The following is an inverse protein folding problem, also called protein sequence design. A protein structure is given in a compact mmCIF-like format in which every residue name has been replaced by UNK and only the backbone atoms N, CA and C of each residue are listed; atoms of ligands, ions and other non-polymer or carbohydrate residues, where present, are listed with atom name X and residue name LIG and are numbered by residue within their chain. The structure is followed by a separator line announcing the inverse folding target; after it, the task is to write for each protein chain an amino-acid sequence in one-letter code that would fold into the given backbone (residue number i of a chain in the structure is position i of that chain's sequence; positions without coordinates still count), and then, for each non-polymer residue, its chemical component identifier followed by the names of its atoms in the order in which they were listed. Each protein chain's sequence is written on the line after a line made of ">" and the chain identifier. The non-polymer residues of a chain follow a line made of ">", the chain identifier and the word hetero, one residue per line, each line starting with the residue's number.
data_IF_227294121104
#
_entry.id   IF_227294121104
#
_cell.length_a   1.000
_cell.length_b   1.000
_cell.length_c   1.000
_cell.angle_alpha   90.00
_cell.angle_beta   90.00
_cell.angle_gamma   90.00
#
_symmetry.space_group_name_H-M   'P 1'
#
loop_
_entity.id
_entity.type
_entity.pdbx_description
1 polymer ?
#
# COMPACT_ATOMS: atom_id res chain seq x y z
N UNK A 1 -0.84 -6.29 -21.67
CA UNK A 1 -0.55 -6.35 -20.46
C UNK A 1 0.92 -6.08 -19.91
N UNK A 2 1.07 -5.12 -19.07
CA UNK A 2 2.15 -4.87 -18.85
C UNK A 2 2.37 -5.07 -16.79
N UNK A 3 3.79 -5.32 -16.79
CA UNK A 3 4.00 -5.79 -15.32
C UNK A 3 3.95 -4.45 -14.58
N UNK A 4 3.64 -4.62 -13.39
CA UNK A 4 3.99 -3.70 -11.83
C UNK A 4 4.82 -3.35 -11.98
N UNK A 5 5.06 -2.37 -11.36
CA UNK A 5 6.68 -1.95 -10.73
C UNK A 5 6.33 -2.66 -9.33
N UNK A 6 7.83 -2.83 -8.47
CA UNK A 6 7.74 -3.33 -7.24
C UNK A 6 6.33 -2.33 -6.51
N UNK A 7 6.60 -0.86 -6.53
CA UNK A 7 5.61 -0.04 -5.78
C UNK A 7 4.45 0.01 -5.99
N UNK A 8 4.17 0.18 -7.34
CA UNK A 8 2.91 -0.66 -7.92
C UNK A 8 2.22 -1.78 -7.24
N UNK A 9 2.42 -2.58 -7.09
CA UNK A 9 2.68 -4.04 -6.90
C UNK A 9 1.90 -3.89 -5.18
N UNK A 10 3.15 -3.29 -4.39
CA UNK A 10 3.02 -2.61 -3.10
C UNK A 10 1.74 -1.64 -3.18
N UNK A 11 0.95 -1.28 -3.49
CA UNK A 11 -0.04 -0.12 -3.84
C UNK A 11 -0.99 -0.77 -3.55
N UNK A 12 -1.08 -1.63 -4.43
CA UNK A 12 -2.33 -2.71 -4.91
C UNK A 12 -2.70 -3.75 -3.84
N UNK A 13 -1.62 -3.87 -3.49
CA UNK A 13 -1.29 -4.91 -2.59
C UNK A 13 -2.11 -4.92 -1.63
N UNK A 14 -1.69 -3.40 -0.58
CA UNK A 14 -1.94 -2.94 0.27
C UNK A 14 -3.58 -2.45 -0.09
N UNK A 15 -4.02 -1.92 -0.85
CA UNK A 15 -5.27 -1.52 -1.30
C UNK A 15 -6.05 -2.79 -0.91
N UNK A 16 -5.95 -3.92 -1.68
CA UNK A 16 -6.59 -4.90 -1.56
C UNK A 16 -6.47 -5.70 0.02
N UNK A 17 -5.67 -5.46 0.70
CA UNK A 17 -5.64 -6.07 1.74
C UNK A 17 -6.60 -5.29 2.75
N UNK A 18 -6.34 -3.74 2.75
CA UNK A 18 -7.08 -2.94 3.46
C UNK A 18 -8.43 -2.96 2.90
N UNK A 19 -9.17 -3.17 2.06
CA UNK A 19 -10.58 -3.40 1.64
C UNK A 19 -11.14 -4.64 2.50
N UNK A 20 -10.75 -5.61 2.43
CA UNK A 20 -10.83 -6.61 2.92
C UNK A 20 -10.80 -6.58 4.87
N UNK A 21 -9.26 -6.38 5.31
CA UNK A 21 -9.52 -6.52 6.83
C UNK A 21 -9.47 -5.32 7.42
N UNK A 22 -9.68 -4.57 6.87
CA UNK A 22 -10.06 -3.00 7.72
C UNK A 22 -11.06 -2.22 6.97
N UNK A 23 -12.44 -2.77 6.61
CA UNK A 23 -13.34 -2.21 5.64
C UNK A 23 -14.20 -0.44 6.19
N UNK A 24 -14.20 -0.56 7.28
CA UNK A 24 -14.40 0.81 8.13
C UNK A 24 -13.51 2.26 8.16
N UNK A 25 -12.33 1.75 6.96
CA UNK A 25 -11.23 2.30 7.09
C UNK A 25 -10.76 2.92 5.58
N UNK A 26 -11.80 1.83 4.56
CA UNK A 26 -11.68 2.22 3.19
C UNK A 26 -12.88 3.07 2.88
N UNK A 27 -12.61 3.69 1.90
CA UNK A 27 -11.52 4.57 1.06
C UNK A 27 -10.19 4.69 2.01
N UNK A 28 -8.56 4.44 1.64
CA UNK A 28 -7.77 4.99 1.98
C UNK A 28 -7.75 6.48 2.01
N UNK A 29 -6.55 7.33 3.13
CA UNK A 29 -6.09 8.38 2.28
C UNK A 29 -4.80 8.48 1.52
N UNK A 30 -4.45 9.26 0.78
CA UNK A 30 -2.80 8.98 0.64
C UNK A 30 -1.87 8.82 1.51
N UNK A 31 -2.19 9.51 3.03
CA UNK A 31 -1.48 8.91 3.99
C UNK A 31 -1.64 8.08 4.24
N UNK A 32 -2.55 7.44 4.60
CA UNK A 32 -3.45 6.32 5.23
C UNK A 32 -2.91 4.82 4.52
N UNK A 33 -2.41 5.32 2.92
CA UNK A 33 -1.62 4.44 1.77
C UNK A 33 -0.18 3.83 2.20
N UNK A 34 0.26 5.47 2.02
CA UNK A 34 1.53 5.41 2.65
C UNK A 34 1.91 4.53 3.52
N UNK A 35 1.19 5.04 4.96
CA UNK A 35 1.43 4.02 6.05
C UNK A 35 1.22 2.72 6.02
N UNK A 36 0.14 1.94 5.54
CA UNK A 36 -0.14 0.91 4.56
C UNK A 36 1.28 -0.01 3.77
N UNK A 37 1.85 1.06 2.95
CA UNK A 37 2.85 0.39 2.27
C UNK A 37 4.52 -0.09 2.77
N UNK A 38 4.22 0.89 4.13
CA UNK A 38 5.36 1.33 5.33
C UNK A 38 5.45 0.15 6.52
N UNK A 39 4.19 -0.64 6.56
CA UNK A 39 4.10 -1.73 7.99
C UNK A 39 5.23 -2.26 7.89
N UNK A 40 5.22 -2.64 8.64
CA UNK A 40 6.51 -3.52 9.46
C UNK A 40 6.21 -4.73 9.68
N UNK A 41 4.94 -4.89 9.55
CA UNK A 41 4.16 -6.74 9.44
C UNK A 41 3.65 -6.73 8.54
N UNK A 42 3.79 -7.96 8.02
CA UNK A 42 3.11 -8.22 6.36
C UNK A 42 3.67 -7.78 5.11
N UNK A 43 5.12 -7.26 5.12
CA UNK A 43 5.57 -6.27 3.95
C UNK A 43 6.84 -7.06 4.06
N UNK A 44 7.15 -7.93 2.80
CA UNK A 44 8.89 -7.93 2.05
C UNK A 44 9.08 -7.47 1.02
N UNK A 45 10.08 -7.17 0.57
CA UNK A 45 10.57 -6.61 1.45
C UNK A 45 10.12 -5.14 2.51
N UNK A 46 10.37 -4.85 3.76
CA UNK A 46 9.49 -3.14 4.45
C UNK A 46 10.44 -2.59 4.11
N UNK A 47 9.35 -1.15 3.18
CA UNK A 47 10.08 0.08 2.38
C UNK A 47 9.69 0.55 3.08
N UNK A 48 10.30 2.22 3.11
CA UNK A 48 10.41 3.27 3.57
C UNK A 48 10.02 4.77 2.30
N UNK A 49 8.80 4.10 1.66
CA UNK A 49 8.42 5.25 0.81
C UNK A 49 7.84 7.01 1.10
N UNK A 50 7.85 7.27 0.22
CA UNK A 50 7.12 8.86 0.59
C UNK A 50 5.93 8.94 -0.06
N UNK A 51 4.78 10.13 0.01
CA UNK A 51 4.16 10.23 -0.40
C UNK A 51 3.73 10.63 -2.36
N UNK A 52 5.32 10.86 -2.73
CA UNK A 52 5.24 10.95 -4.10
C UNK A 52 5.76 9.49 -4.50
N UNK A 53 5.94 8.96 -3.88
CA UNK A 53 6.15 7.63 -4.59
C UNK A 53 4.93 6.77 -4.63
N UNK A 54 4.01 7.08 -3.88
CA UNK A 54 2.68 5.94 -3.87
C UNK A 54 1.62 6.98 -4.76
N UNK A 55 1.79 8.42 -4.78
CA UNK A 55 0.91 9.00 -5.33
C UNK A 55 0.97 9.02 -7.21
#
# INVERSE_FOLDING_TARGET
>A
MRALTTVETRVLGCLAEKELATPDYYPLSLNALVNACNQKSNRDPVMQLSEEDVA
#
